data_IF_483260115959
#
_entry.id   IF_483260115959
#
_cell.length_a   1.000
_cell.length_b   1.000
_cell.length_c   1.000
_cell.angle_alpha   90.00
_cell.angle_beta   90.00
_cell.angle_gamma   90.00
#
_symmetry.space_group_name_H-M   'P 1'
#
loop_
_entity.id
_entity.type
_entity.pdbx_description
1 polymer ?
#
# COMPACT_ATOMS: atom_id res chain seq x y z
N UNK A 1 -38.18 19.95 -10.18
CA UNK A 1 -37.52 18.93 -10.20
C UNK A 1 -35.72 18.90 -10.12
N UNK A 2 -35.34 19.64 -10.99
CA UNK A 2 -33.97 19.73 -10.57
C UNK A 2 -33.24 20.35 -9.06
N UNK A 3 -34.15 21.12 -8.27
CA UNK A 3 -33.90 21.36 -7.05
C UNK A 3 -33.59 20.25 -6.39
N UNK A 4 -34.59 19.23 -6.42
CA UNK A 4 -34.57 18.16 -5.48
C UNK A 4 -32.96 17.11 -5.69
N UNK A 5 -32.78 17.06 -6.96
CA UNK A 5 -31.01 16.37 -7.47
C UNK A 5 -29.79 17.32 -6.88
N UNK A 6 -30.25 18.63 -6.91
CA UNK A 6 -29.07 19.54 -6.16
C UNK A 6 -29.13 19.14 -4.73
N UNK A 7 -29.78 19.58 -3.91
CA UNK A 7 -30.08 18.63 -3.04
C UNK A 7 -29.78 17.13 -2.33
N UNK A 8 -29.86 16.16 -3.31
CA UNK A 8 -29.44 15.08 -2.72
C UNK A 8 -27.64 15.40 -3.54
N UNK A 9 -27.26 16.03 -4.68
CA UNK A 9 -26.03 15.81 -4.78
C UNK A 9 -25.20 17.01 -3.70
N UNK A 10 -25.71 17.81 -3.19
CA UNK A 10 -25.06 18.76 -1.95
C UNK A 10 -24.58 17.72 -0.92
N UNK A 11 -25.73 17.15 -0.33
CA UNK A 11 -25.88 16.06 0.52
C UNK A 11 -25.02 14.80 0.60
N UNK A 12 -24.53 14.33 -0.67
CA UNK A 12 -23.51 13.22 -0.84
C UNK A 12 -22.52 14.19 -1.02
N UNK A 13 -21.99 15.22 -1.17
CA UNK A 13 -21.07 15.84 -1.50
C UNK A 13 -20.80 16.44 0.03
N UNK A 14 -21.43 16.43 0.89
CA UNK A 14 -21.51 17.06 2.50
C UNK A 14 -21.49 15.43 3.54
N UNK A 15 -21.88 14.66 3.03
CA UNK A 15 -22.05 13.27 3.50
C UNK A 15 -20.26 13.31 3.33
N UNK A 16 -19.77 12.81 1.25
CA UNK A 16 -18.67 12.74 1.67
C UNK A 16 -17.04 13.86 2.36
N UNK A 17 -17.94 15.00 2.54
CA UNK A 17 -16.88 15.66 3.52
C UNK A 17 -17.04 15.79 4.62
N UNK A 18 -18.46 15.15 4.95
CA UNK A 18 -18.31 14.72 6.84
C UNK A 18 -17.67 13.68 6.75
N UNK A 19 -17.47 12.32 6.26
CA UNK A 19 -16.90 11.26 6.02
C UNK A 19 -15.18 12.09 6.13
N UNK A 20 -14.83 12.88 4.86
CA UNK A 20 -13.68 13.50 5.34
C UNK A 20 -13.38 14.24 6.54
N UNK A 21 -14.29 13.52 7.47
CA UNK A 21 -13.79 14.55 8.93
C UNK A 21 -12.34 14.17 9.04
N UNK A 22 -11.75 14.89 8.97
CA UNK A 22 -10.09 14.66 9.13
C UNK A 22 -9.56 13.73 9.91
N UNK A 23 -9.18 12.52 9.54
CA UNK A 23 -8.62 11.68 9.57
C UNK A 23 -7.15 11.67 9.80
N UNK A 24 -6.67 12.32 11.14
CA UNK A 24 -5.73 12.70 11.09
C UNK A 24 -4.72 11.76 11.11
N UNK A 25 -4.19 11.43 9.89
CA UNK A 25 -3.74 9.63 9.51
C UNK A 25 -2.27 10.45 10.86
N UNK A 26 -2.02 9.09 11.69
CA UNK A 26 -0.74 9.17 12.29
C UNK A 26 0.26 9.70 11.47
N UNK A 27 1.09 10.36 11.55
CA UNK A 27 2.65 10.31 11.50
C UNK A 27 3.23 9.30 11.09
N UNK A 28 4.21 8.71 10.39
CA UNK A 28 4.66 7.58 10.46
C UNK A 28 5.57 7.37 11.37
N UNK A 29 6.55 8.14 12.33
CA UNK A 29 7.38 8.11 13.20
C UNK A 29 6.32 7.83 14.55
N UNK A 30 4.82 8.62 14.71
CA UNK A 30 4.26 8.19 15.41
C UNK A 30 3.35 7.03 15.50
N UNK A 31 3.43 6.31 14.27
CA UNK A 31 2.68 4.50 13.74
C UNK A 31 4.48 4.10 14.62
N UNK A 32 4.84 4.00 14.03
CA UNK A 32 6.46 3.62 14.34
C UNK A 32 6.59 3.34 15.91
N UNK A 33 6.36 4.60 16.84
CA UNK A 33 6.89 4.82 17.76
C UNK A 33 5.35 3.63 18.84
N UNK A 34 4.31 3.64 19.02
CA UNK A 34 3.03 2.65 18.89
C UNK A 34 3.16 1.29 18.35
N UNK A 35 3.62 0.88 17.05
CA UNK A 35 3.94 -0.16 16.77
C UNK A 35 5.10 -1.16 18.07
N UNK A 36 6.02 -0.86 17.88
CA UNK A 36 7.34 -0.45 18.93
C UNK A 36 6.69 -0.77 20.16
N UNK A 37 6.47 0.21 20.99
CA UNK A 37 5.80 0.11 21.86
C UNK A 37 4.66 -1.12 22.44
N UNK A 38 3.87 -1.20 21.27
CA UNK A 38 3.16 -2.84 21.60
C UNK A 38 3.04 -4.04 21.06
N UNK A 39 4.98 -4.14 21.29
CA UNK A 39 5.53 -5.20 20.74
C UNK A 39 5.34 -5.90 19.21
N UNK A 40 4.69 -4.83 18.25
CA UNK A 40 4.41 -5.99 17.01
C UNK A 40 5.84 -6.08 16.32
N UNK A 41 5.94 -6.97 15.52
CA UNK A 41 6.61 -7.42 14.33
C UNK A 41 7.12 -6.70 12.95
N UNK A 42 5.85 -5.71 13.10
CA UNK A 42 6.40 -5.05 11.65
C UNK A 42 6.59 -3.60 12.51
N UNK A 43 7.40 -2.62 11.51
CA UNK A 43 7.61 -1.47 11.54
C UNK A 43 6.45 -0.88 10.92
N UNK A 44 6.47 0.61 10.40
CA UNK A 44 5.24 1.73 9.91
C UNK A 44 5.75 1.29 8.04
N UNK A 45 6.71 1.11 7.57
CA UNK A 45 7.19 1.17 6.42
C UNK A 45 6.79 -0.46 6.08
N UNK A 46 6.91 -1.58 6.78
CA UNK A 46 6.86 -2.90 6.64
C UNK A 46 4.99 -3.46 7.03
N UNK A 47 4.91 -2.22 7.82
CA UNK A 47 2.86 -2.33 8.02
C UNK A 47 2.72 -2.10 6.89
N UNK A 48 2.82 -0.80 6.20
CA UNK A 48 2.30 0.11 4.90
C UNK A 48 2.58 -1.34 3.61
N UNK A 49 3.72 -1.32 3.58
CA UNK A 49 4.08 -2.56 2.48
C UNK A 49 3.24 -3.90 2.77
N UNK A 50 2.88 -4.24 3.84
CA UNK A 50 1.83 -5.21 3.70
C UNK A 50 0.33 -5.13 3.48
N UNK A 51 -0.24 -3.99 3.89
CA UNK A 51 -1.26 -3.48 3.54
C UNK A 51 -1.88 -3.12 2.14
N UNK A 52 -0.89 -2.21 1.24
CA UNK A 52 -0.62 -2.40 -0.11
C UNK A 52 -0.84 -3.70 -0.64
N UNK A 53 0.46 -4.54 -0.24
CA UNK A 53 0.37 -5.82 -1.09
C UNK A 53 -1.03 -6.64 -1.08
N UNK A 54 -1.52 -7.21 -0.14
CA UNK A 54 -2.90 -7.27 -0.01
C UNK A 54 -3.84 -6.43 -0.68
N UNK A 55 -3.97 -5.51 -0.92
CA UNK A 55 -5.00 -4.37 -1.50
C UNK A 55 -5.04 -4.57 -3.17
N UNK A 56 -3.43 -4.54 -3.40
CA UNK A 56 -3.12 -4.56 -5.15
C UNK A 56 -3.22 -5.92 -5.23
N UNK A 57 -2.96 -7.10 -4.38
CA UNK A 57 -3.45 -8.14 -4.79
C UNK A 57 -4.93 -8.56 -4.87
N UNK A 58 -5.87 -7.07 -4.56
CA UNK A 58 -7.17 -7.41 -4.92
C UNK A 58 -8.26 -8.12 -3.81
N UNK A 59 -7.68 -8.00 -2.13
CA UNK A 59 -8.40 -8.56 -1.04
C UNK A 59 -9.27 -6.81 -0.65
N UNK A 60 -10.51 -7.79 -0.55
CA UNK A 60 -11.51 -6.50 -0.40
C UNK A 60 -12.54 -6.54 0.98
N UNK A 61 -12.43 -8.14 1.35
CA UNK A 61 -12.95 -8.34 2.53
C UNK A 61 -12.36 -7.81 3.93
N UNK A 62 -12.76 -8.33 4.65
CA UNK A 62 -12.02 -8.31 6.51
C UNK A 62 -11.35 -9.22 6.50
N UNK A 63 -10.73 -9.89 5.85
CA UNK A 63 -9.57 -10.92 5.91
C UNK A 63 -8.08 -10.25 6.13
N UNK A 64 -7.83 -9.21 5.70
CA UNK A 64 -6.64 -8.29 5.52
C UNK A 64 -6.20 -8.35 7.07
N UNK A 65 -7.55 -8.27 8.71
CA UNK A 65 -7.20 -8.45 9.76
C UNK A 65 -6.38 -9.47 10.41
N UNK A 66 -7.23 -10.64 10.27
CA UNK A 66 -6.27 -11.53 10.79
C UNK A 66 -5.20 -12.29 9.89
N UNK A 67 -5.22 -11.89 8.74
CA UNK A 67 -3.80 -12.11 7.73
C UNK A 67 -2.79 -10.94 8.80
N UNK A 68 -3.06 -9.78 8.71
CA UNK A 68 -1.92 -8.89 9.51
C UNK A 68 -1.30 -9.20 10.98
N UNK A 69 -2.70 -10.05 11.95
CA UNK A 69 -2.70 -10.40 12.82
C UNK A 69 -1.46 -11.86 13.00
N UNK A 70 -1.36 -12.61 12.34
CA UNK A 70 -0.59 -13.86 11.57
C UNK A 70 0.68 -13.62 11.61
N UNK A 71 1.11 -12.52 10.26
CA UNK A 71 2.39 -11.81 9.79
C UNK A 71 2.89 -10.74 11.00
N UNK A 72 2.12 -10.16 12.20
CA UNK A 72 3.12 -9.35 12.43
C UNK A 72 3.45 -9.61 14.18
N UNK A 73 1.98 -10.53 14.62
CA UNK A 73 1.81 -10.49 15.82
C UNK A 73 1.35 -11.57 16.60
N UNK A 74 2.46 -12.88 15.62
CA UNK A 74 1.76 -14.66 16.21
C UNK A 74 0.35 -14.44 16.60
N UNK A 75 -0.53 -14.30 15.42
CA UNK A 75 -1.81 -14.65 15.81
C UNK A 75 -2.61 -13.70 16.94
N UNK A 76 -2.04 -12.83 17.14
CA UNK A 76 -2.71 -11.79 18.32
C UNK A 76 -3.30 -10.73 18.18
N UNK A 77 -4.26 -10.28 18.16
CA UNK A 77 -4.93 -8.67 17.91
C UNK A 77 -4.18 -7.87 18.51
N UNK A 78 -4.04 -6.46 17.69
CA UNK A 78 -3.80 -5.51 17.88
C UNK A 78 -4.08 -5.22 19.12
N UNK A 79 -3.45 -4.08 19.90
CA UNK A 79 -3.72 -4.16 21.07
C UNK A 79 -5.31 -2.45 20.44
N UNK A 80 -6.33 -2.53 21.12
CA UNK A 80 -7.45 -1.23 20.60
C UNK A 80 -7.09 -0.06 20.01
N UNK A 81 -6.39 0.46 21.14
CA UNK A 81 -5.87 2.01 20.43
C UNK A 81 -4.81 1.94 19.21
N UNK A 82 -4.44 1.08 18.62
CA UNK A 82 -3.58 0.75 17.60
C UNK A 82 -4.23 0.08 16.61
N UNK A 83 -5.41 -0.60 16.43
CA UNK A 83 -6.45 -0.85 15.59
C UNK A 83 -6.95 0.35 14.67
N UNK A 84 -7.41 1.54 15.50
CA UNK A 84 -8.16 2.28 14.54
C UNK A 84 -7.24 3.01 13.86
N UNK A 85 -5.92 3.59 14.32
CA UNK A 85 -4.94 4.32 13.14
C UNK A 85 -4.71 3.63 12.58
N UNK A 86 -4.08 2.05 12.48
CA UNK A 86 -4.01 0.90 11.48
C UNK A 86 -4.98 0.69 10.63
N UNK A 87 -6.36 1.23 10.96
CA UNK A 87 -7.28 0.85 10.15
C UNK A 87 -7.67 1.97 9.44
N UNK A 88 -7.15 2.74 9.66
CA UNK A 88 -7.83 4.33 8.70
C UNK A 88 -6.15 4.55 7.96
N UNK A 89 -4.87 3.80 8.30
CA UNK A 89 -4.15 3.64 7.45
C UNK A 89 -4.79 2.95 5.90
N UNK A 90 -5.20 1.55 6.42
CA UNK A 90 -5.71 0.53 5.09
C UNK A 90 -6.54 1.55 4.70
N UNK A 91 -8.13 2.32 5.06
CA UNK A 91 -8.48 2.60 3.95
C UNK A 91 -7.83 3.87 3.45
N UNK A 92 -7.14 4.99 3.94
CA UNK A 92 -6.24 5.55 2.94
C UNK A 92 -5.68 4.64 2.08
N UNK A 93 -4.91 3.96 1.66
CA UNK A 93 -4.19 3.40 1.30
C UNK A 93 -5.38 2.78 -0.22
N UNK A 94 -6.38 1.89 -0.08
CA UNK A 94 -7.29 1.58 -0.51
C UNK A 94 -7.68 2.93 -1.23
N UNK A 95 -7.92 3.86 -0.47
CA UNK A 95 -8.59 5.05 -1.50
C UNK A 95 -7.56 5.74 -2.42
N UNK A 96 -6.10 5.76 -2.53
CA UNK A 96 -5.26 6.61 -2.99
C UNK A 96 -5.03 5.46 -4.32
N UNK A 97 -4.87 4.07 -3.86
CA UNK A 97 -4.60 3.20 -4.77
C UNK A 97 -6.01 3.10 -6.15
N UNK A 98 -7.26 3.23 -5.55
CA UNK A 98 -8.66 3.53 -6.24
C UNK A 98 -8.55 4.15 -7.15
N UNK A 99 -7.71 5.64 -6.98
CA UNK A 99 -7.90 6.88 -7.67
C UNK A 99 -6.58 6.81 -8.94
N UNK A 100 -6.63 5.62 -9.44
CA UNK A 100 -5.64 5.92 -10.99
C UNK A 100 -5.65 6.64 -11.90
N UNK A 101 -6.51 7.67 -11.94
CA UNK A 101 -5.98 8.83 -12.68
C UNK A 101 -5.50 10.06 -11.96
N UNK A 102 -5.48 9.71 -10.20
CA UNK A 102 -4.84 10.77 -9.50
C UNK A 102 -3.37 10.45 -9.11
N UNK A 103 -3.08 9.16 -9.53
CA UNK A 103 -1.62 8.79 -8.81
C UNK A 103 -1.68 8.81 -7.59
N UNK A 104 -2.27 9.57 -6.83
CA UNK A 104 -2.03 9.92 -5.27
C UNK A 104 -1.56 8.63 -4.56
N UNK A 105 -1.12 7.82 -4.92
CA UNK A 105 -0.77 6.67 -3.82
C UNK A 105 1.07 6.62 -3.30
N UNK A 106 1.38 6.53 -2.20
CA UNK A 106 2.75 6.98 -1.50
C UNK A 106 2.88 5.54 -1.01
N UNK A 107 4.16 5.70 -0.63
CA UNK A 107 5.03 4.01 -0.05
C UNK A 107 5.16 4.34 1.35
N UNK A 108 4.50 5.44 1.91
CA UNK A 108 5.18 5.06 3.40
C UNK A 108 6.27 4.78 4.01
N UNK A 109 7.55 5.33 3.54
CA UNK A 109 8.89 4.93 3.65
C UNK A 109 9.21 5.60 4.82
N UNK A 110 10.19 5.61 5.64
CA UNK A 110 10.50 6.41 6.58
C UNK A 110 11.05 7.84 6.41
N UNK A 111 10.71 8.78 7.33
CA UNK A 111 11.18 10.52 6.96
C UNK A 111 12.59 10.74 7.53
N UNK A 112 13.55 9.31 7.22
CA UNK A 112 15.03 9.85 7.36
C UNK A 112 15.75 10.60 6.44
N UNK A 113 16.67 11.64 6.80
CA UNK A 113 17.52 11.91 5.59
C UNK A 113 18.76 10.94 4.90
N UNK A 114 18.76 10.36 5.18
CA UNK A 114 20.14 9.25 5.56
C UNK A 114 19.31 8.67 3.98
N UNK A 115 19.99 8.32 2.96
CA UNK A 115 19.74 7.88 1.46
C UNK A 115 19.93 6.37 2.01
N UNK A 116 20.70 5.91 2.72
CA UNK A 116 21.12 4.37 2.95
C UNK A 116 20.33 3.85 3.64
N UNK A 117 19.98 4.44 4.46
CA UNK A 117 18.74 4.44 5.25
C UNK A 117 17.21 4.12 4.74
N UNK A 118 16.97 5.24 3.74
CA UNK A 118 15.74 5.27 2.73
C UNK A 118 15.93 4.24 2.10
N UNK A 119 16.69 3.91 1.50
CA UNK A 119 16.85 2.52 0.46
C UNK A 119 17.03 1.09 1.33
N UNK A 120 17.36 1.23 2.75
CA UNK A 120 16.74 0.10 3.71
C UNK A 120 15.42 -0.04 3.78
N UNK A 121 14.95 1.57 3.94
CA UNK A 121 13.39 1.13 4.40
C UNK A 121 12.57 1.00 2.77
N UNK A 122 12.56 1.41 1.63
CA UNK A 122 12.18 0.64 0.45
C UNK A 122 12.54 -0.69 0.59
N UNK A 123 13.35 -1.38 0.74
CA UNK A 123 14.11 -2.95 0.74
C UNK A 123 12.49 -3.55 1.36
N UNK A 124 13.05 -3.17 2.85
CA UNK A 124 11.80 -3.40 3.95
C UNK A 124 10.55 -3.58 3.32
N UNK A 125 10.50 -2.20 2.39
CA UNK A 125 8.39 -2.08 1.83
C UNK A 125 8.38 -3.10 1.11
N UNK A 126 8.69 -3.28 0.31
CA UNK A 126 8.86 -4.32 -0.70
C UNK A 126 8.53 -5.72 -0.52
N UNK A 127 9.34 -6.19 -0.05
CA UNK A 127 9.45 -7.14 1.35
C UNK A 127 8.14 -7.78 1.60
N UNK A 128 7.60 -6.70 2.30
CA UNK A 128 6.26 -6.78 2.92
C UNK A 128 5.13 -6.73 1.76
N UNK A 129 5.13 -5.78 0.56
CA UNK A 129 4.53 -5.84 -0.47
C UNK A 129 4.62 -7.35 -1.39
N UNK A 130 5.45 -8.18 -1.17
CA UNK A 130 5.49 -9.14 -1.92
C UNK A 130 4.65 -10.09 -1.02
N UNK A 131 5.15 -10.24 0.21
CA UNK A 131 4.17 -10.98 1.21
C UNK A 131 3.19 -11.15 1.40
N UNK A 132 2.27 -9.29 1.39
CA UNK A 132 0.83 -9.39 1.22
C UNK A 132 0.49 -9.95 -0.34
N UNK A 133 1.04 -9.36 -1.37
CA UNK A 133 0.40 -9.71 -2.28
C UNK A 133 -0.09 -11.29 -3.08
N UNK A 134 1.60 -11.65 -2.91
CA UNK A 134 1.22 -13.28 -2.57
C UNK A 134 0.25 -14.28 -1.83
N UNK A 135 0.00 -13.42 -0.41
CA UNK A 135 -0.79 -13.95 0.21
C UNK A 135 -2.52 -13.93 -0.26
N UNK A 136 -2.33 -12.74 -0.84
CA UNK A 136 -3.80 -12.32 -1.97
C UNK A 136 -3.98 -13.03 -3.45
N UNK A 137 -2.68 -13.43 -3.85
CA UNK A 137 -2.88 -13.85 -5.65
C UNK A 137 -1.78 -15.58 -4.82
N UNK A 138 -2.26 -16.49 -4.31
CA UNK A 138 -1.60 -17.77 -4.49
C UNK A 138 -0.88 -18.33 -5.75
N UNK A 139 -1.36 -18.10 -7.23
CA UNK A 139 -0.34 -18.41 -8.10
C UNK A 139 0.01 -17.34 -9.17
N UNK A 140 0.62 -16.30 -7.75
CA UNK A 140 1.44 -15.36 -8.52
C UNK A 140 3.00 -15.29 -9.60
N UNK A 141 3.12 -16.25 -9.25
CA UNK A 141 4.56 -17.13 -9.88
C UNK A 141 4.10 -17.42 -11.73
N UNK A 142 3.04 -17.85 -11.30
CA UNK A 142 2.68 -18.30 -12.48
C UNK A 142 1.70 -17.05 -13.50
N UNK A 143 2.00 -15.88 -13.34
CA UNK A 143 2.03 -14.45 -13.77
C UNK A 143 3.24 -14.59 -14.88
N UNK A 144 3.18 -13.85 -16.24
CA UNK A 144 4.01 -13.54 -17.14
C UNK A 144 3.67 -12.22 -18.19
N UNK A 145 4.73 -12.29 -18.43
CA UNK A 145 4.67 -10.45 -19.14
C UNK A 145 5.10 -9.30 -18.12
N UNK A 146 4.44 -8.20 -18.23
CA UNK A 146 4.58 -7.16 -17.29
C UNK A 146 4.29 -7.19 -15.91
N UNK A 147 2.99 -8.16 -16.04
CA UNK A 147 3.27 -8.79 -14.49
C UNK A 147 4.15 -9.20 -14.08
N UNK A 148 5.12 -10.12 -14.41
CA UNK A 148 5.79 -11.23 -14.27
C UNK A 148 7.02 -10.90 -14.00
N UNK A 149 7.49 -9.71 -15.18
CA UNK A 149 8.64 -9.17 -14.64
C UNK A 149 8.88 -8.14 -13.63
N UNK A 150 7.51 -7.15 -13.33
CA UNK A 150 7.41 -6.41 -12.26
C UNK A 150 7.65 -6.96 -10.93
N UNK A 151 6.75 -8.57 -10.69
CA UNK A 151 7.53 -9.32 -9.29
C UNK A 151 8.50 -9.51 -9.90
N UNK A 152 9.71 -10.04 -10.72
CA UNK A 152 11.26 -9.90 -10.42
C UNK A 152 11.54 -9.00 -10.25
N UNK A 153 11.52 -8.00 -10.89
CA UNK A 153 11.65 -6.61 -10.38
C UNK A 153 11.96 -6.42 -8.89
N UNK A 154 11.16 -6.50 -8.40
CA UNK A 154 10.21 -6.35 -6.78
C UNK A 154 11.26 -7.12 -5.73
N UNK A 155 11.27 -8.02 -6.39
CA UNK A 155 12.46 -9.43 -5.99
C UNK A 155 13.73 -8.65 -5.70
N UNK A 156 14.26 -8.30 -6.68
CA UNK A 156 15.64 -7.72 -7.13
C UNK A 156 16.08 -6.54 -5.85
N UNK A 157 14.75 -5.46 -5.86
CA UNK A 157 14.51 -4.00 -4.93
C UNK A 157 14.24 -4.99 -3.62
N UNK A 158 13.97 -6.01 -3.31
CA UNK A 158 14.18 -6.36 -1.72
C UNK A 158 15.55 -6.79 -1.41
N UNK A 159 16.15 -7.17 -2.38
CA UNK A 159 17.79 -7.15 -1.98
C UNK A 159 18.90 -5.66 -2.44
N UNK A 160 18.12 -4.75 -2.71
CA UNK A 160 19.06 -3.58 -3.37
C UNK A 160 19.78 -3.50 -1.90
N UNK A 161 21.21 -3.96 -2.94
CA UNK A 161 22.31 -3.39 -2.01
C UNK A 161 23.07 -2.17 -2.35
N UNK A 162 23.86 -1.22 -1.63
CA UNK A 162 24.89 0.08 -2.01
C UNK A 162 26.26 -0.61 -1.11
N UNK A 163 27.27 0.26 -1.60
CA UNK A 163 28.51 0.41 -1.25
C UNK A 163 28.39 1.72 0.41
N UNK A 164 29.18 1.58 1.49
CA UNK A 164 28.92 2.67 2.10
C UNK A 164 30.04 3.84 1.68
N UNK A 165 30.67 3.46 0.51
CA UNK A 165 31.45 4.34 -0.17
C UNK A 165 30.97 4.98 -1.12
N UNK A 166 29.67 4.64 -1.65
CA UNK A 166 28.66 5.63 -2.29
C UNK A 166 28.49 6.75 -2.66
N UNK A 167 28.20 7.52 -3.64
CA UNK A 167 28.32 8.68 -3.83
C UNK A 167 26.99 9.09 -3.46
N UNK A 168 26.10 9.61 -2.27
CA UNK A 168 25.09 9.88 -1.22
C UNK A 168 24.04 10.31 -2.58
N UNK A 169 24.83 11.61 -3.65
CA UNK A 169 23.51 12.97 -4.12
C UNK A 169 23.26 11.31 -5.41
N UNK A 170 24.76 9.91 -5.89
CA UNK A 170 24.06 9.60 -7.28
C UNK A 170 23.25 8.86 -6.79
N UNK A 171 23.11 8.22 -5.55
CA UNK A 171 22.44 7.11 -4.93
C UNK A 171 21.30 8.14 -4.81
N UNK A 172 20.61 8.60 -3.99
CA UNK A 172 19.65 9.77 -3.57
C UNK A 172 18.60 9.83 -5.60
N UNK A 173 19.15 10.29 -6.54
CA UNK A 173 19.00 10.52 -7.47
C UNK A 173 18.32 8.94 -8.07
N UNK A 174 19.26 8.45 -8.16
CA UNK A 174 18.50 6.97 -8.78
C UNK A 174 17.43 5.96 -7.49
N UNK A 175 17.28 6.82 -6.07
CA UNK A 175 16.67 5.66 -5.42
C UNK A 175 15.08 6.62 -5.79
N UNK A 176 14.87 7.42 -6.10
CA UNK A 176 13.90 8.51 -6.35
C UNK A 176 13.10 8.00 -7.21
N UNK A 177 13.89 7.60 -8.36
CA UNK A 177 13.68 6.95 -9.60
C UNK A 177 13.14 5.24 -9.30
N UNK A 178 13.68 4.81 -8.26
CA UNK A 178 13.17 3.64 -8.12
C UNK A 178 11.95 3.46 -7.26
N UNK A 179 12.04 4.66 -6.30
CA UNK A 179 10.16 4.60 -5.45
C UNK A 179 9.48 5.14 -6.72
N UNK A 180 9.88 5.58 -7.83
CA UNK A 180 8.47 6.11 -8.86
C UNK A 180 8.29 5.15 -9.46
N UNK A 181 9.32 3.95 -10.25
CA UNK A 181 8.80 2.74 -10.65
C UNK A 181 8.22 1.98 -9.70
N UNK A 182 8.59 1.54 -8.33
CA UNK A 182 7.66 1.03 -7.24
C UNK A 182 6.10 1.65 -7.44
N UNK A 183 6.15 2.35 -6.81
CA UNK A 183 4.85 3.36 -7.17
C UNK A 183 4.19 2.94 -8.58
N UNK A 184 4.56 2.71 -9.77
CA UNK A 184 3.96 2.68 -10.90
C UNK A 184 3.68 1.00 -10.53
N UNK A 185 4.64 0.44 -10.76
CA UNK A 185 4.22 -1.07 -10.35
C UNK A 185 3.11 -1.70 -9.18
N UNK A 186 3.21 -0.70 -8.05
CA UNK A 186 1.52 -1.25 -7.38
C UNK A 186 0.47 -0.24 -8.04
N UNK A 187 0.63 0.53 -8.76
CA UNK A 187 -0.78 0.60 -9.18
C UNK A 187 -1.21 0.36 -10.70
N UNK A 188 -0.15 -0.83 -11.40
CA UNK A 188 -0.17 -1.64 -12.02
C UNK A 188 -0.93 -2.97 -11.71
N UNK A 189 -0.32 -3.64 -10.53
CA UNK A 189 -1.22 -4.95 -9.64
C UNK A 189 -2.68 -4.66 -9.38
N UNK A 190 -2.56 -3.30 -8.38
CA UNK A 190 -4.01 -2.71 -8.34
C UNK A 190 -4.89 -2.75 -9.50
N UNK A 191 -4.75 -1.98 -10.71
CA UNK A 191 -5.36 -2.49 -12.11
C UNK A 191 -5.48 -3.88 -12.33
N UNK A 192 -4.24 -4.20 -12.07
CA UNK A 192 -4.90 -6.02 -12.81
C UNK A 192 -5.53 -6.91 -12.22
N UNK A 193 -4.98 -6.94 -10.84
CA UNK A 193 -6.11 -7.67 -9.61
C UNK A 193 -7.12 -7.29 -9.13
N UNK A 194 -7.93 -5.78 -9.54
CA UNK A 194 -9.12 -5.83 -9.01
C UNK A 194 -10.01 -4.92 -9.86
N UNK A 195 -9.98 -4.88 -11.31
CA UNK A 195 -10.26 -4.46 -12.48
C UNK A 195 -10.99 -5.63 -13.21
N UNK A 196 -10.70 -7.16 -12.84
CA UNK A 196 -11.27 -7.96 -13.84
C UNK A 196 -12.58 -8.17 -13.97
N UNK A 197 -13.24 -7.40 -13.46
CA UNK A 197 -14.67 -7.51 -13.79
C UNK A 197 -15.66 -6.84 -14.23
N UNK A 198 -14.67 -6.49 -15.84
CA UNK A 198 -15.50 -5.89 -17.03
C UNK A 198 -16.19 -6.95 -17.65
N UNK A 199 -17.21 -7.04 -17.36
CA UNK A 199 -18.50 -7.82 -17.80
C UNK A 199 -18.17 -8.05 -19.32
N UNK A 200 -17.44 -8.65 -19.90
CA UNK A 200 -17.89 -8.92 -21.68
C UNK A 200 -19.82 -9.34 -21.85
N UNK A 201 -19.94 -8.02 -22.32
CA UNK A 201 -21.50 -7.97 -22.60
C UNK A 201 -21.51 -8.86 -23.85
N UNK A 202 -22.38 -10.13 -23.86
CA UNK A 202 -22.12 -10.79 -24.51
C UNK A 202 -22.53 -10.23 -26.35
N UNK A 203 -21.74 -10.17 -27.28
CA UNK A 203 -22.11 -9.90 -28.43
C UNK A 203 -22.90 -10.21 -28.95
N UNK A 204 -24.54 -10.03 -28.84
CA UNK A 204 -25.35 -10.74 -29.90
C UNK A 204 -25.35 -10.19 -31.10
N UNK A 205 -24.89 -11.75 -31.72
CA UNK A 205 -25.11 -11.86 -32.95
C UNK A 205 -26.18 -12.35 -33.58
#
# INVERSE_FOLDING_TARGET
>A
MVKRWLFYLQRFTLISNLLRKSIMLISHSDLNQQLKSAGIGFNATELHGFLSGLLCGGLKDQSWLPLLYQFSNDNHAYPTGLVQPVTALYEQISQTLSDVEGFTFELGLTEDENVFIQADSLSDWANQFLLGLGLAQPELAKEKGEIGEAVDDLQDICQLGYDEDDNEEELAEALEEIIEYVRTIAMLFYSHFNEGEIESKPVLH
#
